data_IF_511699036346
#
_entry.id   IF_511699036346
#
_cell.length_a   1.000
_cell.length_b   1.000
_cell.length_c   1.000
_cell.angle_alpha   90.00
_cell.angle_beta   90.00
_cell.angle_gamma   90.00
#
_symmetry.space_group_name_H-M   'P 1'
#
loop_
_entity.id
_entity.type
_entity.pdbx_description
1 polymer ?
#
# COMPACT_ATOMS: atom_id res chain seq x y z
N UNK A 1 -50.25 15.81 18.81
CA UNK A 1 -49.22 16.19 17.81
C UNK A 1 -47.83 15.78 17.91
N UNK A 2 -47.35 16.22 18.62
CA UNK A 2 -45.69 16.28 19.17
C UNK A 2 -44.92 14.67 19.37
N UNK A 3 -45.61 13.59 20.03
CA UNK A 3 -45.24 12.40 20.30
C UNK A 3 -45.44 11.30 18.99
N UNK A 4 -46.42 11.52 18.23
CA UNK A 4 -46.23 11.08 16.61
C UNK A 4 -45.35 11.05 15.53
N UNK A 5 -45.03 12.57 15.70
CA UNK A 5 -43.76 12.81 14.67
C UNK A 5 -43.16 12.13 14.99
N UNK A 6 -41.97 12.12 16.85
CA UNK A 6 -41.43 11.75 17.49
C UNK A 6 -41.28 9.71 16.84
N UNK A 7 -42.04 9.07 16.98
CA UNK A 7 -42.49 7.83 16.04
C UNK A 7 -42.04 7.96 15.16
N UNK A 8 -42.30 8.25 14.42
CA UNK A 8 -42.43 8.23 13.50
C UNK A 8 -40.76 8.46 13.04
N UNK A 9 -40.10 9.69 13.07
CA UNK A 9 -38.34 10.01 13.19
C UNK A 9 -37.70 8.67 13.39
N UNK A 10 -38.26 8.14 14.59
CA UNK A 10 -37.17 6.74 15.31
C UNK A 10 -37.38 5.44 14.07
N UNK A 11 -38.21 5.58 13.48
CA UNK A 11 -39.11 4.37 12.45
C UNK A 11 -37.86 4.47 11.30
N UNK A 12 -37.98 5.88 10.74
CA UNK A 12 -37.02 6.37 9.80
C UNK A 12 -35.67 6.34 9.87
N UNK A 13 -35.11 6.18 11.03
CA UNK A 13 -33.65 6.14 11.55
C UNK A 13 -32.94 4.66 10.55
N UNK A 14 -33.22 3.82 10.31
CA UNK A 14 -32.97 2.60 10.12
C UNK A 14 -32.79 2.50 8.34
N UNK A 15 -33.21 3.52 7.53
CA UNK A 15 -33.53 3.93 6.19
C UNK A 15 -31.59 4.38 6.06
N UNK A 16 -31.76 5.36 6.81
CA UNK A 16 -30.49 6.17 7.04
C UNK A 16 -29.00 5.70 6.95
N UNK A 17 -29.33 4.22 7.94
CA UNK A 17 -27.81 3.71 8.32
C UNK A 17 -27.82 2.63 6.52
N UNK A 18 -28.30 2.45 5.88
CA UNK A 18 -28.48 1.47 4.56
C UNK A 18 -28.03 2.25 3.41
N UNK A 19 -27.98 3.66 4.15
CA UNK A 19 -27.23 4.14 2.98
C UNK A 19 -26.01 4.95 3.04
N UNK A 20 -25.37 4.30 4.40
CA UNK A 20 -23.54 4.25 3.96
C UNK A 20 -23.27 3.21 3.18
N UNK A 21 -22.94 3.91 1.74
CA UNK A 21 -22.17 3.45 0.70
C UNK A 21 -21.01 2.23 1.28
N UNK A 22 -20.80 1.04 1.05
CA UNK A 22 -19.50 0.18 0.84
C UNK A 22 -18.22 1.30 0.54
N UNK A 23 -17.36 1.22 0.95
CA UNK A 23 -16.10 2.27 0.09
C UNK A 23 -16.26 1.12 -1.43
N UNK A 24 -16.74 1.96 -2.34
CA UNK A 24 -16.13 1.07 -3.70
C UNK A 24 -15.44 1.28 -4.57
N UNK A 25 -14.02 0.55 -4.63
CA UNK A 25 -13.24 0.89 -5.20
C UNK A 25 -13.71 1.34 -7.24
N UNK A 26 -12.96 1.52 -7.96
CA UNK A 26 -13.96 2.16 -9.64
C UNK A 26 -13.99 1.48 -10.06
N UNK A 27 -13.56 -0.40 -9.26
CA UNK A 27 -13.61 -1.63 -9.93
C UNK A 27 -14.67 -2.66 -9.63
N UNK A 28 -15.70 -2.15 -8.23
CA UNK A 28 -16.58 -2.27 -8.32
C UNK A 28 -16.84 -4.34 -7.63
N UNK A 29 -15.46 -4.27 -6.75
CA UNK A 29 -14.89 -5.95 -6.54
C UNK A 29 -15.54 -5.32 -4.39
N UNK A 30 -16.13 -5.82 -3.88
CA UNK A 30 -15.93 -6.32 -2.28
C UNK A 30 -14.67 -6.40 -1.83
N UNK A 31 -13.92 -5.86 -0.93
CA UNK A 31 -12.91 -5.67 -0.58
C UNK A 31 -12.68 -5.95 0.47
N UNK A 32 -12.29 -6.50 1.22
CA UNK A 32 -11.57 -7.35 2.95
C UNK A 32 -10.69 -6.44 3.35
N UNK A 33 -10.99 -5.22 4.27
CA UNK A 33 -10.58 -4.03 4.49
C UNK A 33 -8.82 -4.72 5.10
N UNK A 34 -8.79 -5.54 5.66
CA UNK A 34 -8.17 -6.31 6.53
C UNK A 34 -6.63 -7.25 5.68
N UNK A 35 -7.30 -7.51 4.57
CA UNK A 35 -5.84 -8.13 3.60
C UNK A 35 -5.38 -6.96 3.14
N UNK A 36 -5.81 -5.73 2.45
CA UNK A 36 -5.66 -5.05 1.60
C UNK A 36 -4.52 -3.98 2.27
N UNK A 37 -5.07 -3.32 4.09
CA UNK A 37 -4.05 -2.56 4.66
C UNK A 37 -2.75 -3.46 4.65
N UNK A 38 -2.67 -4.28 5.00
CA UNK A 38 -0.87 -4.87 5.25
C UNK A 38 -0.10 -5.14 4.31
N UNK A 39 -0.87 -5.52 2.75
CA UNK A 39 -0.28 -5.29 1.03
C UNK A 39 -0.02 -3.93 0.60
N UNK A 40 -0.73 -3.14 0.94
CA UNK A 40 -0.62 -1.96 0.58
C UNK A 40 0.45 -1.27 1.28
N UNK A 41 0.94 -1.22 2.45
CA UNK A 41 1.79 -0.71 3.27
C UNK A 41 3.54 -1.23 3.39
N UNK A 42 3.46 -2.11 2.76
CA UNK A 42 4.70 -3.30 2.78
C UNK A 42 5.43 -2.58 1.62
N UNK A 43 6.89 -2.13 2.32
CA UNK A 43 7.61 -1.52 1.57
C UNK A 43 8.40 -2.27 0.46
N UNK A 44 8.52 -2.34 -0.41
CA UNK A 44 9.32 -3.28 -1.78
C UNK A 44 11.10 -2.71 -0.93
N UNK A 45 11.78 -3.31 -1.26
CA UNK A 45 13.24 -3.08 -1.57
C UNK A 45 13.69 -3.49 -3.08
N UNK A 46 14.03 -2.75 -3.74
CA UNK A 46 14.84 -3.17 -4.92
C UNK A 46 16.36 -2.10 -5.08
N UNK A 47 16.73 -2.63 -6.18
CA UNK A 47 18.06 -2.28 -6.37
C UNK A 47 18.80 -2.95 -7.72
N UNK A 48 20.29 -2.51 -7.99
CA UNK A 48 21.16 -2.51 -8.86
C UNK A 48 22.40 -2.62 -8.41
N UNK A 49 23.31 -3.98 -8.72
CA UNK A 49 24.64 -3.92 -7.94
C UNK A 49 25.19 -4.16 -9.09
N UNK A 50 26.70 -3.40 -9.73
CA UNK A 50 26.73 -3.83 -10.85
C UNK A 50 28.47 -3.16 -10.15
N UNK A 51 29.03 -5.00 -10.55
CA UNK A 51 30.20 -5.29 -10.26
C UNK A 51 31.50 -6.06 -11.57
N UNK A 52 32.57 -5.07 -11.16
CA UNK A 52 33.73 -5.86 -12.48
C UNK A 52 34.83 -6.65 -11.73
N UNK A 53 34.73 -7.40 -11.93
CA UNK A 53 35.92 -8.72 -11.46
C UNK A 53 37.27 -8.75 -12.64
N UNK A 54 38.02 -8.45 -12.62
CA UNK A 54 39.37 -8.18 -13.57
C UNK A 54 40.54 -8.76 -12.82
N UNK A 55 40.78 -10.13 -13.49
CA UNK A 55 42.31 -11.17 -13.09
C UNK A 55 43.50 -10.74 -14.61
N UNK A 56 44.57 -10.39 -13.58
CA UNK A 56 45.55 -9.98 -14.84
C UNK A 56 46.45 -11.17 -14.42
N UNK A 57 46.31 -12.04 -15.35
CA UNK A 57 47.13 -12.74 -15.38
C UNK A 57 48.73 -12.69 -15.29
N UNK A 58 49.45 -12.36 -16.14
CA UNK A 58 50.76 -10.91 -16.24
C UNK A 58 51.35 -10.68 -14.53
N UNK A 59 50.72 -9.96 -14.11
CA UNK A 59 50.91 -9.13 -12.92
C UNK A 59 50.56 -10.54 -11.74
N UNK A 60 49.48 -11.46 -11.64
CA UNK A 60 49.22 -12.21 -10.94
C UNK A 60 48.15 -11.65 -9.74
N UNK A 61 48.01 -10.29 -10.32
CA UNK A 61 46.77 -9.19 -9.08
C UNK A 61 45.36 -9.55 -10.19
N UNK A 62 44.34 -9.53 -8.70
CA UNK A 62 42.98 -9.33 -9.23
C UNK A 62 42.44 -7.94 -8.74
N UNK A 63 41.48 -7.30 -9.73
CA UNK A 63 41.07 -6.04 -8.92
C UNK A 63 39.62 -6.64 -8.99
N UNK A 64 38.93 -6.07 -8.02
CA UNK A 64 37.55 -5.88 -7.65
C UNK A 64 37.13 -4.80 -7.78
N UNK A 65 36.13 -4.42 -8.46
CA UNK A 65 35.32 -2.96 -8.46
C UNK A 65 34.28 -2.51 -8.76
N UNK A 66 33.10 -2.02 -7.66
CA UNK A 66 31.93 -1.71 -7.72
C UNK A 66 31.40 -0.63 -8.15
N UNK A 67 31.28 -0.68 -9.81
CA UNK A 67 31.21 -0.07 -10.45
C UNK A 67 29.82 1.47 -10.04
N UNK A 68 28.77 1.08 -9.71
CA UNK A 68 27.55 1.67 -9.20
C UNK A 68 26.73 0.17 -8.45
N UNK A 69 26.31 1.05 -7.24
CA UNK A 69 25.18 0.56 -5.95
C UNK A 69 24.02 1.13 -6.19
N UNK A 70 22.84 0.87 -6.19
CA UNK A 70 22.03 1.34 -6.32
C UNK A 70 20.69 1.08 -5.44
N UNK A 71 20.22 1.77 -4.70
CA UNK A 71 19.23 1.07 -3.40
C UNK A 71 17.76 1.56 -3.94
N UNK A 72 16.52 1.36 -3.88
CA UNK A 72 15.36 1.84 -3.70
C UNK A 72 14.22 1.48 -3.73
N UNK A 73 13.75 2.27 -2.71
CA UNK A 73 12.62 2.02 -1.09
C UNK A 73 11.27 2.32 -2.00
N UNK A 74 10.55 2.23 -2.28
CA UNK A 74 8.91 2.05 -2.58
C UNK A 74 8.20 1.41 -1.82
N UNK A 75 7.15 2.18 -0.92
CA UNK A 75 5.74 2.12 -0.37
C UNK A 75 4.85 2.85 -0.19
N UNK A 76 3.56 3.08 0.26
CA UNK A 76 2.73 3.95 0.48
C UNK A 76 2.75 4.20 2.06
N UNK A 77 2.94 5.23 2.61
CA UNK A 77 3.04 6.15 4.16
C UNK A 77 1.91 6.08 4.26
N UNK A 78 0.93 5.70 5.06
CA UNK A 78 0.08 6.10 6.10
C UNK A 78 -0.23 7.34 6.21
N UNK A 79 -1.17 7.62 5.19
CA UNK A 79 -1.69 9.34 5.82
C UNK A 79 -2.41 9.63 7.21
N UNK A 80 -1.49 9.16 8.13
CA UNK A 80 -2.28 9.61 9.39
C UNK A 80 -2.28 10.97 9.48
N UNK A 81 -3.69 11.79 9.63
CA UNK A 81 -4.03 13.09 10.20
C UNK A 81 -3.37 12.89 11.24
#
# INVERSE_FOLDING_TARGET
MKKSALMLLIILLPLAVKAQTPYRNEDGKKIDKEELETKDYLPEIHGTIRTKFEYQTEMAASRFEVRNARISITGNVLPIV
#
